data_IF_303785154906
#
_entry.id   IF_303785154906
#
_cell.length_a   1.000
_cell.length_b   1.000
_cell.length_c   1.000
_cell.angle_alpha   90.00
_cell.angle_beta   90.00
_cell.angle_gamma   90.00
#
_symmetry.space_group_name_H-M   'P 1'
#
loop_
_entity.id
_entity.type
_entity.pdbx_description
1 polymer ?
#
# COMPACT_ATOMS: atom_id res chain seq x y z
N UNK A 1 -3.91 5.05 -7.61
CA UNK A 1 -2.24 4.37 -8.00
C UNK A 1 -2.16 2.75 -8.47
N UNK A 2 -2.00 2.22 -9.16
CA UNK A 2 -1.52 0.62 -9.62
C UNK A 2 -0.24 0.44 -9.06
N UNK A 3 0.42 -0.59 -8.39
CA UNK A 3 1.47 -0.85 -7.53
C UNK A 3 1.71 -1.96 -8.50
N UNK A 4 3.36 -2.35 -8.91
CA UNK A 4 3.61 -3.12 -10.12
C UNK A 4 5.20 -3.15 -9.85
N UNK A 5 5.34 -3.25 -9.13
CA UNK A 5 6.48 -3.97 -8.38
C UNK A 5 7.41 -2.20 -9.36
N UNK A 6 9.16 -2.54 -9.47
CA UNK A 6 9.47 -1.64 -9.73
C UNK A 6 9.06 -0.63 -11.34
N UNK A 7 7.85 -0.58 -11.98
CA UNK A 7 7.31 -0.15 -12.66
C UNK A 7 5.65 0.11 -12.03
N UNK A 8 5.84 1.38 -11.26
CA UNK A 8 4.66 1.80 -10.37
C UNK A 8 4.00 2.72 -11.90
N UNK A 9 2.37 2.93 -11.28
CA UNK A 9 1.67 3.66 -12.60
C UNK A 9 0.68 4.05 -11.63
N UNK A 10 0.28 5.69 -12.14
CA UNK A 10 -0.75 6.33 -11.62
C UNK A 10 -1.74 6.37 -12.45
N UNK A 11 -2.82 6.47 -12.43
CA UNK A 11 -4.34 7.09 -13.30
C UNK A 11 -4.72 8.25 -12.68
N UNK A 12 -5.06 9.37 -14.10
CA UNK A 12 -5.56 10.51 -13.04
C UNK A 12 -7.44 10.29 -13.68
N UNK A 13 -8.07 11.30 -13.07
CA UNK A 13 -9.70 11.01 -13.08
C UNK A 13 -10.53 10.77 -14.81
N UNK A 14 -9.53 11.33 -15.98
CA UNK A 14 -9.52 10.57 -16.93
C UNK A 14 -9.07 8.91 -17.88
N UNK A 15 -9.38 8.43 -16.68
CA UNK A 15 -9.04 7.05 -16.96
C UNK A 15 -7.30 7.44 -17.67
N UNK A 16 -6.23 8.03 -17.79
CA UNK A 16 -5.09 8.33 -18.46
C UNK A 16 -3.92 7.49 -17.72
N UNK A 17 -3.25 6.85 -17.99
CA UNK A 17 -2.14 5.90 -17.00
C UNK A 17 -0.76 6.86 -17.74
N UNK A 18 0.40 7.26 -16.46
CA UNK A 18 1.15 7.57 -16.23
C UNK A 18 2.03 6.99 -15.76
N UNK A 19 3.67 6.72 -16.01
CA UNK A 19 4.61 6.48 -15.40
C UNK A 19 5.42 6.88 -14.22
N UNK A 20 5.42 6.41 -13.01
CA UNK A 20 5.90 6.46 -12.19
C UNK A 20 6.89 6.02 -11.82
N UNK A 21 7.89 5.54 -12.98
CA UNK A 21 9.41 5.19 -12.91
C UNK A 21 9.73 5.62 -14.11
N UNK A 22 11.56 5.72 -13.97
CA UNK A 22 12.77 6.29 -14.75
C UNK A 22 13.62 5.00 -15.67
N UNK A 23 14.14 5.85 -16.67
CA UNK A 23 15.18 7.26 -17.01
C UNK A 23 14.24 7.68 -17.49
N UNK A 24 13.84 9.12 -17.49
CA UNK A 24 13.50 10.30 -18.35
C UNK A 24 14.58 10.61 -19.14
N UNK A 25 14.09 10.13 -20.43
CA UNK A 25 14.62 10.81 -21.45
C UNK A 25 14.31 12.59 -20.98
N UNK A 26 14.86 13.56 -21.78
CA UNK A 26 14.42 15.01 -21.26
C UNK A 26 12.79 15.46 -21.99
N UNK A 27 12.84 14.81 -23.06
CA UNK A 27 11.89 14.89 -23.73
C UNK A 27 10.44 14.42 -23.04
N UNK A 28 10.59 12.92 -22.21
CA UNK A 28 9.86 12.07 -21.06
C UNK A 28 9.31 12.55 -20.44
N UNK A 29 9.99 13.76 -19.56
CA UNK A 29 9.91 14.17 -18.12
C UNK A 29 8.30 14.88 -17.54
N UNK A 30 8.26 15.52 -18.79
CA UNK A 30 6.56 16.08 -18.74
C UNK A 30 5.67 15.28 -18.23
N UNK A 31 5.84 13.58 -18.42
CA UNK A 31 4.61 12.55 -18.54
C UNK A 31 5.32 11.85 -16.89
N UNK A 32 6.08 11.97 -16.27
CA UNK A 32 6.72 11.76 -15.35
C UNK A 32 6.49 12.64 -14.01
N UNK A 33 6.97 14.13 -14.68
CA UNK A 33 6.52 15.14 -13.92
C UNK A 33 5.19 15.22 -13.58
N UNK A 34 4.06 14.97 -14.37
CA UNK A 34 2.56 15.07 -14.19
C UNK A 34 2.32 12.92 -13.11
N UNK A 35 3.35 12.50 -13.38
CA UNK A 35 2.70 11.65 -12.62
C UNK A 35 3.00 11.67 -11.14
N UNK A 36 4.59 12.54 -10.74
CA UNK A 36 4.78 12.30 -9.27
C UNK A 36 3.76 13.92 -8.50
N UNK A 37 3.42 14.69 -9.54
CA UNK A 37 2.33 15.40 -9.24
C UNK A 37 1.27 14.94 -8.66
N UNK A 38 0.65 14.03 -9.41
CA UNK A 38 -0.76 12.84 -9.17
C UNK A 38 -0.57 12.94 -7.91
N UNK A 39 0.53 12.06 -8.11
CA UNK A 39 1.41 10.90 -7.14
C UNK A 39 1.20 12.15 -5.13
N UNK A 40 1.89 13.53 -5.39
CA UNK A 40 1.44 14.12 -4.39
C UNK A 40 0.13 14.86 -3.91
N UNK A 41 -0.75 14.60 -4.49
CA UNK A 41 -2.56 14.91 -4.64
C UNK A 41 -2.54 13.66 -3.96
N UNK A 42 -2.72 12.60 -4.60
CA UNK A 42 -2.80 11.16 -3.62
C UNK A 42 -2.39 11.28 -1.87
N UNK A 43 -1.10 11.73 -1.09
CA UNK A 43 -0.40 12.17 -0.04
C UNK A 43 -1.04 13.37 0.29
N UNK A 44 -1.50 14.58 -0.47
CA UNK A 44 -2.50 15.20 -0.06
C UNK A 44 -4.08 14.92 0.43
N UNK A 45 -4.65 14.15 -0.55
CA UNK A 45 -5.88 14.02 -0.17
C UNK A 45 -5.79 12.68 1.10
N UNK A 46 -4.86 11.76 1.20
CA UNK A 46 -4.73 11.27 2.23
C UNK A 46 -4.78 12.01 3.53
N UNK A 47 -3.47 13.03 3.61
CA UNK A 47 -3.64 14.07 4.42
C UNK A 47 -5.07 14.35 5.30
N UNK A 48 -5.57 14.78 4.54
CA UNK A 48 -6.92 15.19 4.50
C UNK A 48 -7.75 14.64 5.33
N UNK A 49 -7.67 13.55 4.38
CA UNK A 49 -8.46 12.16 5.44
C UNK A 49 -8.27 11.72 6.69
N UNK A 50 -7.03 11.90 6.95
CA UNK A 50 -6.50 11.73 8.72
C UNK A 50 -6.28 12.88 9.47
N UNK A 51 -6.82 13.81 8.84
CA UNK A 51 -7.43 15.25 9.40
C UNK A 51 -8.74 15.13 10.04
N UNK A 52 -9.69 14.78 8.94
CA UNK A 52 -10.68 15.06 9.41
C UNK A 52 -10.88 13.55 9.94
N UNK A 53 -10.02 12.68 9.91
CA UNK A 53 -10.31 11.58 10.87
C UNK A 53 -10.37 11.19 12.48
N UNK A 54 -9.17 12.21 12.74
CA UNK A 54 -9.19 12.96 14.01
C UNK A 54 -9.97 13.93 14.75
N UNK A 55 -10.71 14.71 13.38
CA UNK A 55 -11.92 15.96 13.95
C UNK A 55 -12.74 14.80 14.32
N UNK A 56 -13.26 13.60 13.59
CA UNK A 56 -14.18 12.80 13.63
C UNK A 56 -13.74 12.22 15.18
N UNK A 57 -12.83 11.53 15.66
CA UNK A 57 -12.48 10.81 16.74
C UNK A 57 -12.15 11.89 18.10
N UNK A 58 -12.50 13.13 18.12
CA UNK A 58 -12.74 14.12 19.07
C UNK A 58 -10.83 14.48 19.42
N UNK A 59 -9.83 13.76 18.86
CA UNK A 59 -8.69 14.69 18.54
C UNK A 59 -8.73 15.83 19.21
N UNK A 60 -8.02 16.78 19.80
CA UNK A 60 -7.85 18.19 19.70
C UNK A 60 -7.04 18.55 18.65
N UNK A 61 -7.32 19.58 18.50
CA UNK A 61 -6.79 20.77 17.17
C UNK A 61 -5.40 20.29 16.97
N UNK A 62 -4.57 20.76 18.06
CA UNK A 62 -2.81 21.15 18.30
C UNK A 62 -2.35 19.82 17.76
N UNK A 63 -3.01 18.33 17.92
CA UNK A 63 -2.75 16.88 17.85
C UNK A 63 -3.29 16.08 16.33
N UNK A 64 -4.37 17.19 15.56
CA UNK A 64 -4.69 16.09 14.54
C UNK A 64 -3.54 16.88 13.77
N UNK A 65 -3.49 15.11 12.86
CA UNK A 65 -2.82 14.73 11.67
C UNK A 65 -2.51 16.39 10.50
N UNK A 66 -0.93 16.37 10.47
CA UNK A 66 -0.66 17.39 9.57
C UNK A 66 0.67 16.80 9.26
N UNK A 67 0.78 17.18 7.99
CA UNK A 67 2.21 16.57 7.01
C UNK A 67 2.97 17.57 7.61
N UNK A 68 4.31 17.30 7.95
CA UNK A 68 5.37 18.33 8.07
C UNK A 68 6.07 19.17 7.14
N UNK A 69 5.54 18.92 6.05
CA UNK A 69 5.52 19.99 4.35
C UNK A 69 4.75 19.95 4.30
N UNK A 70 4.17 21.21 3.82
CA UNK A 70 3.06 21.42 3.14
C UNK A 70 3.20 21.19 1.40
N UNK A 71 2.11 20.61 0.93
CA UNK A 71 1.68 19.71 -0.71
C UNK A 71 1.16 21.27 -0.94
N UNK A 72 1.28 21.90 -2.35
CA UNK A 72 0.99 23.07 -2.77
C UNK A 72 1.08 22.36 -4.11
N UNK A 73 -0.21 22.14 -4.89
CA UNK A 73 0.21 21.24 -6.46
C UNK A 73 1.44 20.84 -6.44
N UNK A 74 2.10 21.11 -7.56
CA UNK A 74 3.73 20.13 -7.85
C UNK A 74 5.33 20.31 -6.64
N UNK A 75 4.78 21.18 -5.82
CA UNK A 75 5.62 21.74 -4.81
C UNK A 75 5.18 21.15 -3.36
N UNK A 76 6.31 20.36 -2.84
CA UNK A 76 6.27 20.57 -1.34
C UNK A 76 7.48 21.15 -0.85
N UNK A 77 6.81 22.16 0.60
CA UNK A 77 7.04 22.98 0.74
C UNK A 77 7.59 24.46 -0.12
N UNK A 78 8.72 24.54 -0.43
CA UNK A 78 9.40 25.54 -1.83
C UNK A 78 9.85 24.85 -2.48
N UNK A 79 9.80 23.71 -3.24
CA UNK A 79 10.76 22.73 -3.98
C UNK A 79 9.61 22.14 -4.88
N UNK A 80 9.83 22.29 -5.62
CA UNK A 80 8.92 21.64 -7.08
C UNK A 80 9.72 19.86 -7.21
N UNK A 81 8.65 19.13 -7.23
CA UNK A 81 9.08 17.65 -7.27
C UNK A 81 9.01 17.30 -9.12
N UNK A 82 8.92 18.05 -9.97
CA UNK A 82 8.90 17.59 -11.00
C UNK A 82 10.30 17.58 -11.51
N UNK A 83 10.51 17.63 -12.43
CA UNK A 83 11.93 17.26 -12.77
C UNK A 83 12.47 18.45 -13.59
N UNK A 84 11.88 18.44 -15.01
CA UNK A 84 11.85 19.21 -16.13
C UNK A 84 12.76 20.80 -15.45
N UNK A 85 13.00 21.20 -16.17
CA UNK A 85 13.47 22.26 -15.82
C UNK A 85 14.02 22.79 -14.05
N UNK A 86 13.98 21.95 -13.30
CA UNK A 86 14.63 21.91 -11.99
C UNK A 86 15.98 22.11 -11.68
N UNK A 87 16.45 22.24 -10.40
CA UNK A 87 18.23 21.89 -9.99
C UNK A 87 18.03 20.71 -9.76
N UNK A 88 18.75 19.88 -9.73
CA UNK A 88 19.00 18.44 -9.19
C UNK A 88 18.49 18.12 -7.63
N UNK A 89 19.23 19.89 -6.79
CA UNK A 89 19.18 19.94 -5.66
C UNK A 89 18.02 19.89 -4.85
N UNK A 90 17.32 20.90 -5.48
CA UNK A 90 15.73 20.89 -5.36
C UNK A 90 14.80 20.22 -5.88
N UNK A 91 15.12 19.14 -6.74
CA UNK A 91 14.28 18.43 -6.95
C UNK A 91 14.30 16.88 -6.04
N UNK A 92 15.61 16.74 -5.34
CA UNK A 92 16.44 15.72 -4.44
C UNK A 92 15.40 16.19 -3.01
N UNK A 93 16.00 17.26 -3.03
CA UNK A 93 15.27 18.00 -1.60
C UNK A 93 13.83 17.90 -1.64
N UNK A 94 12.67 18.07 -2.46
CA UNK A 94 11.24 18.39 -2.88
C UNK A 94 11.36 16.51 -2.45
N UNK A 95 11.99 15.57 -3.20
CA UNK A 95 11.65 14.25 -2.88
C UNK A 95 12.00 13.64 -1.78
N UNK A 96 13.08 14.14 -0.80
CA UNK A 96 13.14 13.75 0.41
C UNK A 96 11.79 14.11 1.49
N UNK A 97 11.63 15.85 1.17
CA UNK A 97 10.23 16.01 1.73
C UNK A 97 9.39 14.97 1.66
N UNK A 98 8.56 14.76 0.66
CA UNK A 98 7.75 13.99 0.20
C UNK A 98 7.76 12.58 1.38
N UNK A 99 9.02 11.89 1.08
CA UNK A 99 9.87 10.64 1.77
C UNK A 99 9.25 11.05 3.70
N UNK A 100 9.62 12.33 3.80
CA UNK A 100 9.36 12.22 5.55
C UNK A 100 7.86 12.52 5.72
N UNK A 101 7.04 12.83 4.80
CA UNK A 101 5.44 13.16 4.70
C UNK A 101 5.14 12.12 4.84
N UNK A 102 5.49 10.66 3.59
CA UNK A 102 4.92 9.69 3.39
C UNK A 102 5.56 8.39 4.67
N UNK A 103 7.00 9.21 5.83
CA UNK A 103 7.18 8.77 7.29
C UNK A 103 5.82 8.95 7.85
N UNK A 104 5.61 10.20 8.54
CA UNK A 104 4.63 10.46 8.87
C UNK A 104 3.53 10.17 8.71
N UNK A 105 2.68 9.90 7.68
CA UNK A 105 1.32 9.50 7.24
C UNK A 105 1.34 7.85 7.36
N UNK A 106 2.73 7.17 7.14
CA UNK A 106 2.66 5.77 7.76
C UNK A 106 2.35 5.81 9.60
N UNK A 107 3.05 6.84 9.96
CA UNK A 107 3.24 6.52 11.53
C UNK A 107 1.70 6.85 12.06
N UNK A 108 0.91 7.56 11.49
CA UNK A 108 -0.74 8.15 12.11
C UNK A 108 -1.41 6.64 11.20
N UNK A 109 -0.79 6.19 10.14
CA UNK A 109 -1.91 5.22 9.67
C UNK A 109 -1.48 3.75 11.03
N UNK A 110 -0.23 3.33 11.42
CA UNK A 110 -0.04 2.45 12.01
C UNK A 110 -0.69 3.03 13.29
N UNK A 111 -0.27 4.01 14.12
CA UNK A 111 -1.51 4.49 15.27
C UNK A 111 -2.86 4.45 15.20
N UNK A 112 -3.21 4.84 14.17
CA UNK A 112 -4.71 4.47 13.72
C UNK A 112 -5.57 3.62 13.32
N UNK A 113 -4.53 2.24 12.73
CA UNK A 113 -5.26 1.05 12.41
C UNK A 113 -4.81 -0.26 13.48
N UNK A 114 -6.02 -0.65 14.18
CA UNK A 114 -5.31 -1.84 14.59
C UNK A 114 -4.76 -3.06 14.06
N UNK A 115 -3.27 -2.87 13.32
CA UNK A 115 -2.80 -3.98 12.31
C UNK A 115 -3.47 -5.40 13.32
N UNK A 116 -4.14 -6.34 12.90
CA UNK A 116 -4.13 -7.52 13.43
C UNK A 116 -3.34 -8.27 12.34
N UNK A 117 -2.14 -8.84 13.19
CA UNK A 117 -1.14 -9.39 12.34
C UNK A 117 -1.97 -10.47 11.63
N UNK A 118 -1.85 -10.91 10.38
CA UNK A 118 -2.74 -12.12 9.48
C UNK A 118 -2.14 -13.55 10.52
N UNK A 119 -0.96 -13.41 11.03
CA UNK A 119 -1.18 -14.92 12.01
C UNK A 119 -2.45 -14.60 13.22
N UNK A 120 -3.20 -13.63 13.49
CA UNK A 120 -4.05 -13.86 14.27
C UNK A 120 -5.21 -14.56 13.16
N UNK A 121 -5.57 -14.74 11.92
CA UNK A 121 -6.59 -15.12 11.62
C UNK A 121 -6.63 -16.95 11.63
N UNK A 122 -5.03 -17.39 11.92
CA UNK A 122 -5.15 -18.46 11.74
C UNK A 122 -5.56 -19.67 13.10
N UNK A 123 -5.93 -18.83 14.21
CA UNK A 123 -6.18 -19.21 15.11
C UNK A 123 -7.45 -19.72 15.60
N UNK A 124 -8.55 -19.19 14.34
CA UNK A 124 -9.95 -19.81 14.18
C UNK A 124 -9.88 -20.96 13.47
N UNK A 125 -8.97 -21.95 13.23
CA UNK A 125 -9.35 -23.32 12.87
C UNK A 125 -10.76 -24.22 14.20
N UNK A 126 -11.62 -23.99 13.38
CA UNK A 126 -13.15 -24.47 13.58
C UNK A 126 -12.92 -25.88 14.17
N UNK A 127 -13.28 -26.08 15.41
CA UNK A 127 -13.14 -27.44 16.21
C UNK A 127 -14.37 -27.89 15.69
N UNK A 128 -14.33 -29.18 14.58
CA UNK A 128 -14.84 -30.21 14.00
C UNK A 128 -15.53 -31.20 15.21
N UNK A 129 -16.67 -31.08 15.70
CA UNK A 129 -17.09 -32.08 16.59
C UNK A 129 -16.93 -33.75 15.94
N UNK A 130 -16.26 -34.68 16.91
CA UNK A 130 -15.96 -36.00 16.87
C UNK A 130 -17.67 -36.27 16.02
N UNK A 131 -17.37 -36.54 15.15
CA UNK A 131 -18.71 -37.88 14.16
C UNK A 131 -18.49 -38.92 14.77
N UNK A 132 -18.97 -39.45 15.37
CA UNK A 132 -18.78 -41.20 16.14
C UNK A 132 -18.40 -41.98 15.01
N UNK A 133 -17.40 -42.96 15.65
CA UNK A 133 -16.83 -43.95 15.38
C UNK A 133 -17.52 -45.02 14.44
N UNK A 134 -18.15 -45.66 13.26
CA UNK A 134 -18.86 -46.56 13.10
C UNK A 134 -18.33 -46.75 11.95
N UNK A 135 -17.12 -47.91 11.73
CA UNK A 135 -16.97 -49.03 10.88
C UNK A 135 -16.95 -50.09 11.28
N UNK A 136 -18.08 -50.87 10.86
CA UNK A 136 -18.59 -52.17 11.26
C UNK A 136 -17.27 -53.24 10.56
N UNK A 137 -16.68 -53.58 11.09
CA UNK A 137 -15.98 -55.19 10.61
C UNK A 137 -16.33 -56.10 9.31
N UNK A 138 -15.47 -55.95 8.93
CA UNK A 138 -15.22 -57.15 7.77
C UNK A 138 -13.69 -57.56 7.64
N UNK A 139 -13.82 -59.10 8.72
CA UNK A 139 -12.78 -59.43 8.48
C UNK A 139 -12.43 -60.03 7.04
N UNK A 140 -10.90 -60.23 6.56
CA UNK A 140 -10.88 -60.98 5.40
C UNK A 140 -9.42 -61.49 5.92
N UNK A 141 -9.62 -63.02 6.06
CA UNK A 141 -8.50 -63.86 5.91
C UNK A 141 -9.00 -65.44 4.55
N UNK A 142 -7.57 -65.46 3.74
CA UNK A 142 -7.14 -66.53 3.93
C UNK A 142 -7.39 -66.66 1.88
N UNK A 143 -6.18 -67.55 1.52
CA UNK A 143 -6.18 -68.47 0.37
C UNK A 143 -6.43 -68.53 -1.06
N UNK A 144 -5.36 -67.97 -1.37
CA UNK A 144 -5.69 -68.52 -2.90
C UNK A 144 -3.42 -69.08 -3.02
N UNK A 145 -3.83 -70.60 -3.24
CA UNK A 145 -2.83 -71.64 -3.64
C UNK A 145 -2.85 -72.64 -5.16
N UNK A 146 -1.96 -72.12 -5.59
CA UNK A 146 -1.53 -72.88 -6.92
C UNK A 146 -1.97 -73.08 -8.10
N UNK A 147 -1.11 -71.93 -9.03
CA UNK A 147 -0.64 -73.31 -10.71
C UNK A 147 -1.13 -72.87 -11.55
N UNK A 148 -0.63 -72.38 -12.65
CA UNK A 148 -0.85 -72.98 -13.82
C UNK A 148 -0.25 -73.54 -14.30
N UNK A 149 -0.05 -74.93 -14.90
CA UNK A 149 -0.06 -75.57 -16.57
C UNK A 149 -1.20 -75.63 -16.99
#
# INVERSE_FOLDING_TARGET
>A
MLPMGSYPRIMDSNNSIYELFGPVNLFWSTRYDKAMTLFLTCLKDFAEFAFLKDQENDIPPDKRFTLPYKIDNDKVESYSITQSFNKQENWTKALKYTLCNLKWALYWFIGNTNFQPLGAMASSRVEVPAMGSLYAKHGSNSRFDARQT
#
